data_IF_048614060727
#
_entry.id   IF_048614060727
#
_cell.length_a   1.000
_cell.length_b   1.000
_cell.length_c   1.000
_cell.angle_alpha   90.00
_cell.angle_beta   90.00
_cell.angle_gamma   90.00
#
_symmetry.space_group_name_H-M   'P 1'
#
loop_
_entity.id
_entity.type
_entity.pdbx_description
1 polymer ?
#
# COMPACT_ATOMS: atom_id res chain seq x y z
N UNK A 1 -6.77 15.96 27.11
CA UNK A 1 -6.52 14.75 26.53
C UNK A 1 -7.83 13.60 27.21
N UNK A 2 -8.30 13.37 28.22
CA UNK A 2 -9.37 12.92 28.22
C UNK A 2 -10.87 13.03 27.61
N UNK A 3 -10.77 14.25 27.31
CA UNK A 3 -12.18 14.97 26.32
C UNK A 3 -12.29 14.49 25.07
N UNK A 4 -10.59 14.19 24.20
CA UNK A 4 -11.40 13.70 23.06
C UNK A 4 -11.28 12.57 22.84
N UNK A 5 -10.47 11.43 23.69
CA UNK A 5 -10.69 10.34 23.49
C UNK A 5 -12.44 10.30 23.50
N UNK A 6 -13.28 10.71 24.81
CA UNK A 6 -14.25 10.54 25.13
C UNK A 6 -15.46 10.69 23.66
N UNK A 7 -15.14 12.02 23.02
CA UNK A 7 -15.29 12.39 21.86
C UNK A 7 -15.20 11.16 20.45
N UNK A 8 -14.33 10.94 20.55
CA UNK A 8 -14.11 10.10 19.49
C UNK A 8 -14.44 8.97 19.64
N UNK A 9 -14.72 8.29 21.05
CA UNK A 9 -15.39 6.85 21.36
C UNK A 9 -17.06 7.29 21.02
N UNK A 10 -17.55 8.21 21.18
CA UNK A 10 -19.09 8.51 21.49
C UNK A 10 -19.23 8.01 19.41
N UNK A 11 -18.46 9.23 18.82
CA UNK A 11 -18.65 9.71 17.41
C UNK A 11 -18.30 8.59 16.56
N UNK A 12 -17.81 7.52 17.20
CA UNK A 12 -17.43 5.60 17.10
C UNK A 12 -18.94 5.25 17.15
N UNK A 13 -19.56 5.24 18.54
CA UNK A 13 -20.65 4.43 18.66
C UNK A 13 -21.85 5.11 17.64
N UNK A 14 -21.76 5.79 17.27
CA UNK A 14 -22.91 6.54 16.43
C UNK A 14 -22.40 6.44 15.21
N UNK A 15 -21.59 5.56 14.53
CA UNK A 15 -21.29 5.13 13.62
C UNK A 15 -20.77 6.71 12.43
N UNK A 16 -19.96 7.55 13.09
CA UNK A 16 -19.23 8.51 12.76
C UNK A 16 -18.06 8.63 12.35
N UNK A 17 -17.64 8.21 11.88
CA UNK A 17 -15.87 6.96 11.57
C UNK A 17 -15.39 7.92 11.04
N UNK A 18 -15.13 8.23 9.87
CA UNK A 18 -14.55 10.00 9.77
C UNK A 18 -14.06 11.06 11.32
N UNK A 19 -15.34 11.32 12.07
CA UNK A 19 -14.95 12.10 12.82
C UNK A 19 -14.39 12.00 13.55
N UNK A 20 -14.55 10.29 14.22
CA UNK A 20 -13.86 9.32 15.33
C UNK A 20 -12.36 9.16 14.87
N UNK A 21 -12.15 9.11 13.57
CA UNK A 21 -10.45 9.22 13.02
C UNK A 21 -10.10 10.45 13.13
N UNK A 22 -10.21 11.65 13.18
CA UNK A 22 -10.03 13.05 13.18
C UNK A 22 -9.92 13.32 14.66
N UNK A 23 -10.96 13.21 15.25
CA UNK A 23 -10.81 12.99 17.25
C UNK A 23 -9.86 12.42 17.88
N UNK A 24 -9.51 11.21 16.97
CA UNK A 24 -8.48 10.16 17.45
C UNK A 24 -7.23 10.79 16.79
N UNK A 25 -7.02 11.48 15.92
CA UNK A 25 -5.64 12.25 15.44
C UNK A 25 -5.20 12.83 16.31
N UNK A 26 -6.33 13.68 16.90
CA UNK A 26 -6.19 15.30 17.63
C UNK A 26 -5.63 14.56 18.73
N UNK A 27 -6.47 13.52 19.22
CA UNK A 27 -5.52 12.91 20.89
C UNK A 27 -4.69 11.98 20.67
N UNK A 28 -4.24 11.45 19.47
CA UNK A 28 -2.80 11.22 19.31
C UNK A 28 -1.69 12.11 19.00
N UNK A 29 -2.03 13.21 18.17
CA UNK A 29 -1.07 14.05 18.94
C UNK A 29 -0.70 14.96 19.73
N UNK A 30 -1.95 14.93 21.05
CA UNK A 30 -1.32 14.97 22.12
C UNK A 30 -0.69 13.78 23.25
N UNK A 31 -0.83 12.69 23.00
CA UNK A 31 -0.42 11.30 23.20
C UNK A 31 -0.10 10.51 22.25
N UNK A 32 0.96 10.63 22.02
CA UNK A 32 1.56 9.56 20.90
C UNK A 32 2.01 8.41 20.98
N UNK A 33 2.46 7.87 22.43
CA UNK A 33 2.64 6.94 23.51
C UNK A 33 1.85 5.99 24.00
N UNK A 34 0.53 6.38 23.61
CA UNK A 34 -0.86 6.03 23.71
C UNK A 34 -1.15 4.43 23.09
N UNK A 35 -1.24 3.56 23.43
CA UNK A 35 -1.50 2.28 22.43
C UNK A 35 -3.17 2.14 21.94
N UNK A 36 -4.14 2.28 23.20
CA UNK A 36 -5.20 2.44 22.99
C UNK A 36 -5.83 3.20 22.04
N UNK A 37 -5.54 4.80 21.36
CA UNK A 37 -6.06 5.61 20.57
C UNK A 37 -5.28 5.15 19.67
N UNK A 38 -4.31 4.18 19.38
CA UNK A 38 -3.64 4.22 18.00
C UNK A 38 -4.75 2.85 17.85
N UNK A 39 -5.26 2.01 18.74
CA UNK A 39 -5.55 0.46 18.60
C UNK A 39 -7.15 1.37 18.09
N UNK A 40 -7.63 1.76 19.07
CA UNK A 40 -9.29 2.58 18.75
C UNK A 40 -9.21 3.33 17.01
N UNK A 41 -8.37 4.17 16.71
CA UNK A 41 -7.99 4.53 15.19
C UNK A 41 -7.82 3.62 14.40
N UNK A 42 -6.87 2.58 14.54
CA UNK A 42 -7.04 1.59 13.49
C UNK A 42 -8.68 1.07 13.47
N UNK A 43 -9.02 0.33 14.23
CA UNK A 43 -10.85 0.23 14.27
C UNK A 43 -11.48 1.00 13.17
N UNK A 44 -11.47 2.31 13.70
CA UNK A 44 -12.17 3.48 12.86
C UNK A 44 -11.74 3.50 11.51
N UNK A 45 -10.34 3.20 11.27
CA UNK A 45 -10.07 3.02 9.98
C UNK A 45 -10.97 1.86 8.71
N UNK A 46 -10.56 1.00 9.72
CA UNK A 46 -11.14 -0.63 9.18
C UNK A 46 -12.52 -0.40 8.83
N UNK A 47 -13.25 0.21 9.53
CA UNK A 47 -14.79 0.94 8.91
C UNK A 47 -15.07 1.68 7.73
N UNK A 48 -14.30 2.65 7.88
CA UNK A 48 -13.63 3.12 6.62
C UNK A 48 -13.04 2.82 5.56
N UNK A 49 -12.59 1.36 5.30
CA UNK A 49 -12.00 0.50 4.18
C UNK A 49 -10.41 1.27 4.24
N UNK A 50 -10.17 2.23 5.24
CA UNK A 50 -8.57 2.25 4.85
C UNK A 50 -7.65 1.25 5.48
N UNK A 51 -7.23 0.59 4.97
CA UNK A 51 -6.89 -0.83 5.35
C UNK A 51 -5.23 -0.42 6.04
N UNK A 52 -5.07 -0.25 5.23
CA UNK A 52 -3.27 0.79 5.02
C UNK A 52 -2.96 1.57 6.33
N UNK A 53 -3.49 2.11 6.34
CA UNK A 53 -3.64 3.31 7.97
C UNK A 53 -4.30 2.52 9.20
N UNK A 54 -4.97 1.39 9.06
CA UNK A 54 -5.25 0.48 10.05
C UNK A 54 -4.26 -0.19 10.58
N UNK A 55 -3.53 -1.17 9.37
CA UNK A 55 -2.17 -1.91 9.96
C UNK A 55 -1.21 -1.10 10.61
N UNK A 56 -0.99 0.54 10.14
CA UNK A 56 0.06 1.41 10.89
C UNK A 56 -0.33 1.41 11.47
N UNK A 57 -1.74 2.22 12.18
CA UNK A 57 -2.05 1.95 13.76
C UNK A 57 -1.99 0.98 14.71
N UNK A 58 -2.41 -0.53 14.03
CA UNK A 58 -2.31 -1.35 14.57
C UNK A 58 -0.80 -1.99 14.81
N UNK A 59 -0.06 -1.85 13.92
CA UNK A 59 1.18 -2.26 14.36
C UNK A 59 2.10 -1.30 15.36
N UNK A 60 1.41 -0.16 14.91
CA UNK A 60 1.67 1.17 16.32
C UNK A 60 2.00 0.29 17.41
N UNK A 61 0.62 0.60 18.03
CA UNK A 61 0.21 -0.35 18.74
C UNK A 61 0.68 -1.25 19.73
N UNK A 62 0.74 -2.33 18.71
CA UNK A 62 1.62 -3.43 19.02
C UNK A 62 3.30 -2.92 19.36
N UNK A 63 3.56 -2.29 18.65
CA UNK A 63 5.20 -1.92 18.86
C UNK A 63 5.15 -1.38 20.74
N UNK A 64 4.24 -0.37 21.18
CA UNK A 64 3.79 0.25 21.80
C UNK A 64 3.47 -0.50 23.32
N UNK A 65 2.37 -1.67 23.17
CA UNK A 65 2.09 -2.75 23.68
C UNK A 65 1.93 -3.63 23.31
N UNK A 66 2.93 -4.59 23.22
CA UNK A 66 3.00 -6.05 22.25
C UNK A 66 2.09 -7.06 23.10
N UNK A 67 1.65 -6.42 24.50
CA UNK A 67 0.79 -7.69 24.91
C UNK A 67 -0.75 -7.32 24.72
N UNK A 68 -1.09 -6.23 23.72
CA UNK A 68 -2.05 -5.89 23.44
C UNK A 68 -3.14 -6.84 22.67
N UNK A 69 -3.85 -7.84 22.91
CA UNK A 69 -5.06 -8.30 21.96
C UNK A 69 -5.32 -7.88 20.48
N UNK A 70 -6.35 -6.31 21.35
CA UNK A 70 -7.02 -5.60 20.71
C UNK A 70 -6.39 -5.17 19.30
N UNK A 71 -5.02 -5.09 19.53
CA UNK A 71 -4.63 -4.34 18.34
C UNK A 71 -4.05 -5.51 17.36
N UNK A 72 -3.47 -6.73 17.61
CA UNK A 72 -3.14 -7.71 17.37
C UNK A 72 -4.58 -8.18 16.41
N UNK A 73 -5.86 -8.17 16.87
CA UNK A 73 -7.38 -8.83 16.34
C UNK A 73 -7.19 -7.52 15.20
N UNK A 74 -7.15 -6.27 15.55
CA UNK A 74 -6.81 -5.09 14.54
C UNK A 74 -6.64 -5.28 13.36
N UNK A 75 -5.00 -5.68 13.57
CA UNK A 75 -3.99 -5.90 12.45
C UNK A 75 -4.43 -6.84 11.65
N UNK A 76 -4.89 -8.11 12.26
CA UNK A 76 -4.87 -9.43 11.69
C UNK A 76 -6.41 -9.31 10.47
N UNK A 77 -7.57 -8.54 11.18
CA UNK A 77 -9.09 -8.22 10.38
C UNK A 77 -8.36 -7.00 8.97
N UNK A 78 -7.86 -6.41 9.66
CA UNK A 78 -7.31 -5.26 8.36
C UNK A 78 -6.48 -5.96 7.29
N UNK A 79 -5.52 -6.93 7.63
CA UNK A 79 -4.97 -7.80 6.37
C UNK A 79 -5.58 -8.42 5.64
N UNK A 80 -6.30 -9.41 6.52
CA UNK A 80 -7.18 -10.00 5.71
C UNK A 80 -8.44 -9.23 4.75
N UNK A 81 -8.40 -8.62 5.17
CA UNK A 81 -9.52 -6.69 4.20
C UNK A 81 -8.52 -6.78 3.00
N UNK A 82 -7.02 -6.91 2.93
CA UNK A 82 -6.22 -6.10 2.06
C UNK A 82 -5.93 -8.18 1.30
N UNK A 83 -6.68 -8.97 1.62
CA UNK A 83 -6.61 -10.39 1.21
C UNK A 83 -4.74 -10.69 1.99
N UNK A 84 -4.14 -10.14 2.64
CA UNK A 84 -2.75 -10.47 3.19
C UNK A 84 -3.08 -11.65 4.28
N UNK A 85 -3.47 -12.46 3.78
CA UNK A 85 -3.56 -14.30 5.08
C UNK A 85 -2.87 -14.23 5.57
N UNK A 86 -1.49 -14.74 4.99
CA UNK A 86 -0.53 -15.18 6.02
C UNK A 86 0.15 -13.99 6.98
N UNK A 87 -0.08 -12.69 6.58
CA UNK A 87 0.18 -11.77 7.53
C UNK A 87 -0.93 -11.44 8.67
N UNK A 88 -2.31 -11.55 8.23
CA UNK A 88 -3.45 -11.75 8.67
C UNK A 88 -3.17 -13.18 9.62
N UNK A 89 -3.26 -14.01 9.28
CA UNK A 89 -3.06 -15.34 10.56
C UNK A 89 -1.94 -15.06 11.18
N UNK A 90 -0.56 -14.91 11.20
CA UNK A 90 0.45 -13.94 11.94
C UNK A 90 -0.40 -13.81 13.06
N UNK A 91 -0.56 -12.22 12.80
CA UNK A 91 -0.71 -11.05 13.91
C UNK A 91 -1.98 -11.76 14.43
N UNK A 92 -2.89 -12.73 13.81
CA UNK A 92 -4.39 -13.60 14.81
C UNK A 92 -3.76 -14.34 15.48
N UNK A 93 -2.87 -15.37 15.49
CA UNK A 93 -2.66 -15.84 16.16
C UNK A 93 -1.97 -15.32 17.49
N UNK A 94 -0.96 -14.81 17.08
CA UNK A 94 0.10 -13.75 18.21
C UNK A 94 -1.44 -12.90 19.38
N UNK A 95 -2.20 -12.75 18.61
CA UNK A 95 -3.58 -12.07 19.93
C UNK A 95 -3.80 -12.87 20.29
N UNK A 96 -4.22 -14.55 20.01
CA UNK A 96 -5.01 -15.71 20.31
C UNK A 96 -4.31 -15.80 21.46
N UNK A 97 -2.92 -15.72 21.92
CA UNK A 97 -2.00 -16.48 22.45
C UNK A 97 -1.93 -15.05 23.92
N UNK A 98 -2.05 -14.52 23.73
CA UNK A 98 -2.83 -13.68 24.67
C UNK A 98 -3.86 -13.10 25.35
N UNK A 99 -5.00 -13.63 24.67
CA UNK A 99 -6.22 -13.56 24.82
C UNK A 99 -6.55 -15.38 25.54
N UNK A 100 -7.01 -14.88 26.97
CA UNK A 100 -7.17 -16.37 27.49
C UNK A 100 -8.48 -16.96 27.05
N UNK A 101 -9.73 -16.49 26.34
CA UNK A 101 -11.14 -17.25 25.85
C UNK A 101 -11.44 -15.81 24.92
N UNK A 102 -10.76 -16.22 23.71
CA UNK A 102 -11.66 -15.09 22.08
C UNK A 102 -11.76 -16.12 21.13
N UNK A 103 -13.23 -16.61 21.12
CA UNK A 103 -13.47 -17.36 19.82
C UNK A 103 -13.33 -16.59 18.71
N UNK A 104 -13.31 -15.41 18.65
CA UNK A 104 -13.23 -14.74 17.36
C UNK A 104 -11.86 -14.44 16.60
N UNK A 105 -10.38 -15.09 16.94
CA UNK A 105 -9.30 -14.74 16.54
C UNK A 105 -9.54 -16.51 16.24
N UNK A 106 -10.10 -17.54 16.80
CA UNK A 106 -9.89 -18.96 16.27
C UNK A 106 -11.16 -19.06 14.83
N UNK A 107 -11.98 -18.43 14.95
CA UNK A 107 -12.78 -18.46 13.54
C UNK A 107 -12.12 -17.77 12.13
N UNK A 108 -11.20 -16.31 13.08
CA UNK A 108 -10.25 -15.38 11.83
C UNK A 108 -9.16 -16.13 11.52
N UNK A 109 -8.68 -16.77 11.98
CA UNK A 109 -7.63 -17.73 11.38
C UNK A 109 -8.05 -18.94 10.68
N UNK A 110 -9.12 -19.56 11.48
CA UNK A 110 -9.75 -20.67 10.37
C UNK A 110 -10.36 -19.97 8.44
N UNK A 111 -10.48 -18.70 8.86
CA UNK A 111 -10.95 -18.23 7.56
C UNK A 111 -9.54 -17.69 6.80
N UNK A 112 -8.63 -17.48 6.93
CA UNK A 112 -7.20 -17.19 7.07
C UNK A 112 -6.78 -18.54 6.39
N UNK A 113 -6.61 -19.96 7.09
CA UNK A 113 -6.09 -21.07 6.35
C UNK A 113 -6.95 -21.41 5.22
N UNK A 114 -8.20 -21.12 5.40
CA UNK A 114 -8.95 -21.78 4.17
C UNK A 114 -8.60 -20.65 3.24
N UNK A 115 -8.49 -19.53 3.30
CA UNK A 115 -8.21 -18.41 2.17
C UNK A 115 -6.87 -19.24 1.30
N UNK A 116 -5.59 -19.28 2.01
CA UNK A 116 -4.31 -19.71 1.84
C UNK A 116 -4.35 -21.18 1.39
N UNK A 117 -5.40 -22.10 1.71
CA UNK A 117 -5.78 -23.05 0.76
C UNK A 117 -6.15 -23.08 -0.67
N UNK A 118 -6.96 -22.15 -0.80
CA UNK A 118 -7.80 -22.21 -2.13
C UNK A 118 -6.28 -21.03 -2.74
N UNK A 119 -5.13 -20.19 -2.73
CA UNK A 119 -4.30 -19.73 -3.12
C UNK A 119 -3.55 -20.63 -3.37
N UNK A 120 -3.21 -21.75 -2.75
CA UNK A 120 -2.08 -22.94 -2.96
C UNK A 120 -2.50 -23.74 -3.87
N UNK A 121 -3.87 -24.19 -3.85
CA UNK A 121 -4.45 -24.79 -4.89
C UNK A 121 -4.97 -24.76 -6.33
N UNK A 122 -4.96 -23.18 -6.59
CA UNK A 122 -5.02 -22.55 -7.82
C UNK A 122 -3.34 -22.19 -8.45
N UNK A 123 -1.97 -22.26 -7.74
CA UNK A 123 -0.97 -22.42 -8.38
C UNK A 123 -0.91 -23.79 -8.70
N UNK A 124 -1.44 -24.28 -8.02
CA UNK A 124 -0.91 -25.97 -8.59
C UNK A 124 -1.57 -26.29 -9.77
N UNK A 125 -2.67 -25.91 -10.58
CA UNK A 125 -3.21 -26.33 -11.59
C UNK A 125 -3.05 -25.90 -12.63
N UNK A 126 -1.84 -24.69 -12.30
CA UNK A 126 -1.32 -23.57 -14.09
C UNK A 126 -0.29 -24.34 -14.09
N UNK A 127 0.14 -25.41 -13.32
CA UNK A 127 1.69 -25.78 -13.74
C UNK A 127 2.27 -26.41 -14.91
N UNK A 128 0.80 -27.32 -15.46
CA UNK A 128 0.85 -28.17 -16.47
C UNK A 128 1.11 -28.37 -17.82
N UNK A 129 0.95 -26.90 -18.24
CA UNK A 129 0.66 -26.61 -20.23
C UNK A 129 1.58 -25.65 -20.42
N UNK A 130 2.45 -25.76 -21.41
CA UNK A 130 3.28 -25.16 -21.92
C UNK A 130 3.56 -25.88 -23.31
N UNK A 131 3.83 -25.80 -24.88
CA UNK A 131 4.62 -24.62 -25.19
C UNK A 131 4.35 -24.30 -26.64
N UNK A 132 5.12 -22.96 -26.74
CA UNK A 132 5.99 -22.55 -27.64
C UNK A 132 4.96 -21.92 -29.37
N UNK A 133 5.49 -20.57 -29.49
CA UNK A 133 6.39 -20.36 -30.79
C UNK A 133 6.65 -19.11 -31.67
N UNK A 134 7.20 -18.47 -31.07
CA UNK A 134 8.19 -17.52 -32.72
C UNK A 134 7.59 -16.16 -33.39
N UNK A 135 8.46 -15.29 -33.29
CA UNK A 135 9.12 -14.27 -34.40
C UNK A 135 8.01 -13.10 -34.83
N UNK A 136 8.45 -11.85 -34.68
CA UNK A 136 8.50 -11.11 -36.04
C UNK A 136 8.75 -9.71 -35.31
N UNK A 137 10.20 -8.70 -35.43
CA UNK A 137 10.34 -7.23 -35.48
C UNK A 137 9.48 -6.67 -36.54
N UNK A 138 9.16 -5.71 -36.16
CA UNK A 138 9.28 -4.12 -37.51
C UNK A 138 9.38 -2.68 -36.28
N UNK A 139 10.00 -2.21 -36.64
CA UNK A 139 10.36 -0.63 -35.78
C UNK A 139 10.18 0.64 -36.72
N UNK A 140 9.31 1.53 -35.83
CA UNK A 140 10.02 3.27 -35.92
C UNK A 140 8.83 3.78 -36.98
N UNK A 141 8.74 5.25 -36.95
CA UNK A 141 9.07 6.28 -35.98
C UNK A 141 7.81 7.13 -35.33
N UNK A 142 8.20 7.94 -34.47
CA UNK A 142 7.88 9.64 -34.31
C UNK A 142 6.74 9.73 -34.93
N UNK A 143 6.32 11.27 -34.05
CA UNK A 143 6.41 12.87 -33.72
C UNK A 143 4.57 13.37 -33.66
N UNK A 144 4.71 14.11 -32.98
CA UNK A 144 4.10 15.90 -32.36
C UNK A 144 2.46 15.54 -32.03
N UNK A 145 1.49 15.92 -30.87
CA UNK A 145 1.36 17.13 -30.38
C UNK A 145 -0.47 16.68 -29.99
N UNK A 146 -0.76 17.30 -28.83
CA UNK A 146 -1.77 18.06 -28.35
C UNK A 146 -2.95 17.31 -28.79
N UNK A 147 -4.04 17.30 -27.81
CA UNK A 147 -5.01 18.22 -27.49
C UNK A 147 -5.78 16.94 -26.19
N UNK A 148 -6.48 17.74 -25.11
CA UNK A 148 -7.05 16.98 -24.13
C UNK A 148 -9.02 17.03 -24.83
N UNK A 149 -9.28 15.96 -24.50
CA UNK A 149 -10.51 15.71 -24.11
C UNK A 149 -11.32 15.25 -22.84
N UNK A 150 -11.42 16.56 -21.60
CA UNK A 150 -12.21 16.20 -20.53
C UNK A 150 -12.97 14.90 -20.40
N UNK A 151 -12.95 13.69 -20.26
CA UNK A 151 -13.77 12.62 -19.92
C UNK A 151 -13.81 12.08 -18.55
N UNK A 152 -15.57 12.28 -18.37
CA UNK A 152 -15.66 11.67 -16.89
C UNK A 152 -15.04 10.34 -16.27
N UNK A 153 -15.25 10.24 -14.70
CA UNK A 153 -14.19 9.15 -14.33
C UNK A 153 -15.27 7.77 -14.36
N UNK A 154 -14.63 7.10 -14.98
CA UNK A 154 -15.43 5.93 -15.72
C UNK A 154 -14.69 4.89 -14.23
N UNK A 155 -15.27 4.04 -13.75
CA UNK A 155 -14.45 3.09 -12.31
C UNK A 155 -13.01 2.31 -13.04
N UNK A 156 -11.99 2.53 -12.53
CA UNK A 156 -10.62 2.08 -13.01
C UNK A 156 -10.98 0.38 -13.03
N UNK A 157 -10.66 0.53 -14.35
CA UNK A 157 -10.74 -1.53 -14.69
C UNK A 157 -9.48 -1.79 -13.92
N UNK A 158 -8.58 -0.85 -14.13
CA UNK A 158 -6.95 -1.35 -13.54
C UNK A 158 -6.80 -0.62 -12.16
N UNK A 159 -6.64 -1.44 -10.81
CA UNK A 159 -5.86 -0.73 -9.88
C UNK A 159 -4.58 -0.60 -9.89
N UNK A 160 -3.19 -0.32 -9.02
CA UNK A 160 -1.91 -0.27 -8.71
C UNK A 160 -1.97 -0.37 -7.00
N UNK A 161 -0.62 -1.07 -6.72
CA UNK A 161 -0.42 -0.89 -5.41
C UNK A 161 1.18 -1.15 -5.75
N UNK A 162 1.85 -0.39 -4.84
CA UNK A 162 3.28 -1.15 -4.63
C UNK A 162 3.50 -1.50 -3.19
N UNK A 163 4.96 -1.82 -2.94
CA UNK A 163 5.65 -2.27 -1.88
C UNK A 163 7.07 -1.83 -2.34
N UNK A 164 8.12 -1.75 -0.89
CA UNK A 164 9.20 -1.06 -1.14
C UNK A 164 10.01 -2.24 -0.43
N UNK A 165 11.09 -2.72 -0.95
CA UNK A 165 12.57 -3.22 0.08
C UNK A 165 13.51 -1.88 0.07
N UNK A 166 14.90 -2.18 0.74
CA UNK A 166 15.66 -1.09 1.21
C UNK A 166 16.23 -0.52 0.16
N UNK A 167 16.44 -1.52 -1.59
CA UNK A 167 17.33 -1.10 -2.33
C UNK A 167 16.07 -1.24 -3.83
N UNK A 168 15.13 -1.99 -3.22
CA UNK A 168 13.89 -1.93 -4.59
C UNK A 168 12.79 -0.99 -4.28
N UNK A 169 11.99 -0.78 -5.44
CA UNK A 169 9.91 -0.88 -5.38
C UNK A 169 9.42 -1.48 -6.08
N UNK A 170 8.93 -2.39 -5.50
CA UNK A 170 7.72 -3.11 -6.83
C UNK A 170 5.91 -2.44 -7.05
N UNK A 171 6.15 -2.09 -7.92
CA UNK A 171 4.77 -1.65 -8.65
C UNK A 171 3.71 -2.88 -8.93
N UNK A 172 3.02 -3.00 -8.30
CA UNK A 172 1.92 -4.18 -8.83
C UNK A 172 0.84 -2.85 -10.17
N UNK A 173 0.42 -3.71 -10.83
CA UNK A 173 -0.95 -3.01 -11.85
C UNK A 173 -1.83 -4.43 -11.91
N UNK A 174 -2.80 -4.70 -11.48
CA UNK A 174 -3.93 -5.32 -11.48
C UNK A 174 -4.53 -5.42 -12.53
N UNK A 175 -4.63 -6.44 -13.77
CA UNK A 175 -4.48 -6.17 -14.64
C UNK A 175 -5.40 -7.75 -15.28
N UNK A 176 -6.20 -8.39 -15.77
CA UNK A 176 -6.97 -9.25 -15.71
C UNK A 176 -6.93 -9.49 -17.34
N UNK A 177 -6.55 -10.68 -18.04
CA UNK A 177 -7.07 -11.32 -19.04
C UNK A 177 -5.75 -10.20 -20.28
N UNK A 178 -4.45 -9.86 -20.08
CA UNK A 178 -4.40 -8.55 -20.60
C UNK A 178 -3.00 -9.57 -21.33
N UNK A 179 -2.82 -9.44 -22.96
CA UNK A 179 -1.33 -10.03 -23.04
C UNK A 179 -0.14 -9.20 -22.72
N UNK A 180 0.82 -9.92 -23.27
CA UNK A 180 2.44 -9.18 -22.93
C UNK A 180 2.75 -8.71 -23.47
N UNK A 181 2.35 -8.77 -24.94
CA UNK A 181 2.21 -7.64 -25.99
C UNK A 181 1.83 -6.29 -26.32
N UNK A 182 0.34 -6.06 -25.42
CA UNK A 182 -0.41 -5.28 -25.39
C UNK A 182 0.64 -4.23 -24.05
N UNK A 183 1.51 -4.33 -23.38
CA UNK A 183 1.67 -3.37 -22.17
C UNK A 183 3.11 -3.16 -22.81
N UNK A 184 3.39 -1.85 -22.12
CA UNK A 184 4.24 -1.17 -22.44
C UNK A 184 4.78 -0.57 -21.26
N UNK A 185 6.35 -0.65 -20.67
CA UNK A 185 6.64 0.01 -19.84
C UNK A 185 7.94 0.72 -20.02
N UNK A 186 8.18 2.24 -19.68
CA UNK A 186 9.00 2.53 -19.80
C UNK A 186 9.62 3.41 -18.56
N UNK A 187 11.00 3.63 -18.36
CA UNK A 187 11.20 3.58 -17.56
C UNK A 187 12.41 5.09 -17.78
N UNK A 188 12.02 6.42 -16.87
CA UNK A 188 12.87 7.44 -16.92
C UNK A 188 13.57 7.22 -15.62
N UNK A 189 14.76 8.77 -15.40
CA UNK A 189 15.57 8.52 -14.01
C UNK A 189 14.42 8.86 -12.76
N UNK A 190 13.68 9.44 -12.78
CA UNK A 190 12.69 9.18 -11.76
C UNK A 190 10.99 9.41 -12.59
N UNK A 191 10.72 8.63 -13.36
CA UNK A 191 9.43 8.41 -13.95
C UNK A 191 9.27 7.11 -14.52
N UNK A 192 7.55 6.48 -13.99
CA UNK A 192 7.38 5.18 -14.61
C UNK A 192 6.42 5.27 -15.28
N UNK A 193 6.38 5.29 -16.64
CA UNK A 193 5.33 4.87 -17.43
C UNK A 193 5.01 3.77 -18.14
N UNK A 194 3.69 3.58 -17.64
CA UNK A 194 3.13 1.98 -17.71
C UNK A 194 2.13 2.36 -18.76
N UNK A 195 1.77 1.66 -20.22
CA UNK A 195 0.86 1.60 -21.42
C UNK A 195 0.43 0.48 -21.15
N UNK A 196 -1.60 0.31 -21.40
CA UNK A 196 -2.13 -1.06 -21.66
C UNK A 196 -2.90 -0.53 -22.47
N UNK A 197 -2.72 -1.41 -24.20
CA UNK A 197 -3.06 -1.23 -25.11
C UNK A 197 -4.15 -2.39 -25.50
N UNK A 198 -5.03 -3.10 -25.04
CA UNK A 198 -6.01 -4.05 -25.20
C UNK A 198 -6.73 -3.61 -26.86
N UNK A 199 -6.71 -4.59 -27.81
CA UNK A 199 -7.39 -4.42 -29.11
C UNK A 199 -9.42 -4.10 -28.69
N UNK A 200 -9.64 -3.75 -29.02
CA UNK A 200 -10.86 -2.60 -28.80
C UNK A 200 -11.52 -2.41 -27.41
N UNK A 201 -10.53 -1.72 -26.41
CA UNK A 201 -10.99 -0.89 -25.39
C UNK A 201 -10.00 0.35 -24.98
N UNK A 202 -10.18 1.13 -24.38
CA UNK A 202 -9.87 2.74 -24.34
C UNK A 202 -8.42 2.05 -23.47
N UNK A 203 -7.03 2.40 -24.21
CA UNK A 203 -6.08 2.52 -23.46
C UNK A 203 -5.33 2.99 -22.19
N UNK A 204 -4.86 2.23 -21.27
CA UNK A 204 -4.58 2.53 -20.01
C UNK A 204 -3.27 3.14 -19.55
N UNK A 205 -3.32 4.25 -19.31
CA UNK A 205 -2.35 4.87 -19.24
C UNK A 205 -1.72 5.13 -17.64
N UNK A 206 -1.07 4.51 -17.15
CA UNK A 206 0.21 5.09 -15.71
C UNK A 206 1.06 5.46 -15.56
N UNK A 207 1.11 7.17 -15.43
CA UNK A 207 2.63 7.67 -15.68
C UNK A 207 2.89 8.41 -14.41
N UNK A 208 3.54 7.99 -13.76
CA UNK A 208 4.07 8.74 -12.37
C UNK A 208 5.31 9.29 -12.00
N UNK A 209 5.76 10.35 -11.18
CA UNK A 209 6.55 10.68 -11.32
C UNK A 209 7.16 9.88 -10.06
N UNK A 210 8.34 9.19 -9.44
CA UNK A 210 8.28 8.37 -8.75
C UNK A 210 9.53 9.49 -7.69
N UNK A 211 9.12 8.50 -6.29
CA UNK A 211 9.58 9.80 -4.90
C UNK A 211 10.47 9.81 -4.93
N UNK A 212 11.88 8.34 -5.70
CA UNK A 212 13.21 8.82 -5.67
C UNK A 212 13.48 8.66 -7.04
N UNK A 213 15.00 8.44 -7.66
CA UNK A 213 15.52 8.10 -8.58
C UNK A 213 15.58 6.75 -8.72
N UNK A 214 15.44 6.44 -9.95
CA UNK A 214 16.25 4.92 -10.28
C UNK A 214 17.30 4.63 -11.12
N UNK A 215 17.68 3.27 -10.77
CA UNK A 215 18.69 2.56 -11.76
C UNK A 215 17.75 2.30 -13.09
N UNK A 216 18.22 2.93 -13.87
CA UNK A 216 17.32 1.94 -15.22
C UNK A 216 18.00 0.81 -16.07
N UNK A 217 18.94 0.34 -15.62
CA UNK A 217 19.90 -0.68 -15.78
C UNK A 217 19.12 -2.09 -15.11
N UNK A 218 18.81 -1.70 -14.18
CA UNK A 218 18.34 -2.67 -13.01
C UNK A 218 17.00 -2.56 -12.87
N UNK A 219 15.75 -2.07 -13.90
CA UNK A 219 14.64 -2.76 -13.93
C UNK A 219 14.59 -3.36 -14.69
N UNK A 220 13.16 -4.18 -13.78
CA UNK A 220 12.69 -5.31 -14.17
C UNK A 220 11.04 -5.02 -14.40
N UNK A 221 10.42 -5.63 -15.89
CA UNK A 221 9.04 -5.71 -15.83
C UNK A 221 8.61 -7.21 -15.83
N UNK A 222 7.78 -7.42 -15.56
CA UNK A 222 7.07 -8.80 -15.83
C UNK A 222 5.09 -8.98 -15.88
N UNK A 223 4.96 -9.51 -16.99
CA UNK A 223 3.41 -8.96 -17.57
C UNK A 223 3.25 -10.52 -17.06
N UNK A 224 2.30 -10.81 -16.19
CA UNK A 224 1.27 -11.82 -16.18
C UNK A 224 -0.02 -11.50 -15.71
N UNK A 225 -0.92 -12.99 -16.19
CA UNK A 225 -2.22 -13.12 -17.16
C UNK A 225 -3.07 -12.27 -16.24
N UNK A 226 -2.48 -11.87 -14.71
CA UNK A 226 -3.69 -10.83 -13.52
C UNK A 226 -2.81 -9.53 -13.61
N UNK A 227 -1.90 -9.43 -13.43
CA UNK A 227 -1.41 -8.27 -13.31
C UNK A 227 0.32 -8.35 -14.44
N UNK A 228 0.66 -6.62 -14.00
CA UNK A 228 2.33 -6.21 -14.21
C UNK A 228 2.74 -5.99 -13.01
N UNK A 229 3.93 -7.12 -13.13
CA UNK A 229 4.86 -6.24 -11.91
C UNK A 229 6.19 -5.86 -12.02
N UNK A 230 6.39 -4.68 -11.53
CA UNK A 230 7.36 -3.71 -12.30
C UNK A 230 8.38 -4.03 -10.93
N UNK A 231 9.88 -4.21 -10.79
CA UNK A 231 10.62 -3.73 -10.18
C UNK A 231 11.53 -3.24 -10.69
N UNK A 232 11.56 -2.17 -9.68
CA UNK A 232 12.44 -0.64 -9.84
C UNK A 232 13.66 -0.85 -8.84
N UNK A 233 14.85 -0.31 -9.20
CA UNK A 233 15.99 -0.31 -8.37
C UNK A 233 15.99 0.79 -8.13
N UNK A 234 16.22 1.51 -6.44
CA UNK A 234 16.24 2.30 -6.12
C UNK A 234 17.61 3.38 -5.96
N UNK A 235 17.85 4.39 -6.78
CA UNK A 235 19.42 4.73 -6.88
C UNK A 235 19.89 5.13 -5.79
N UNK A 236 19.14 5.10 -4.75
CA UNK A 236 19.51 5.69 -3.21
C UNK A 236 18.94 4.61 -2.07
N UNK A 237 19.84 3.22 -1.85
CA UNK A 237 19.42 1.92 -1.47
C UNK A 237 19.80 2.76 0.39
N UNK A 238 18.70 2.32 0.90
CA UNK A 238 17.91 2.96 2.23
C UNK A 238 16.56 3.97 2.44
N UNK A 239 16.96 4.67 0.94
CA UNK A 239 15.88 5.87 1.10
C UNK A 239 14.31 4.87 1.34
N UNK A 240 13.31 5.63 2.08
CA UNK A 240 12.61 5.57 2.23
C UNK A 240 11.19 6.08 1.53
N UNK A 241 10.56 5.07 0.73
CA UNK A 241 9.54 6.00 -0.26
C UNK A 241 7.93 6.21 0.47
N UNK A 242 8.44 7.49 1.28
CA UNK A 242 6.71 7.60 1.87
C UNK A 242 5.20 7.14 1.16
N UNK A 243 5.82 7.77 -0.35
CA UNK A 243 4.59 6.93 -1.44
C UNK A 243 5.12 7.20 -3.02
N UNK A 244 4.43 6.20 -3.83
CA UNK A 244 5.33 5.60 -4.90
C UNK A 244 5.29 7.49 -6.00
N UNK A 245 4.43 8.46 -5.65
CA UNK A 245 4.48 9.20 -6.15
C UNK A 245 5.47 10.58 -5.51
N UNK A 246 6.17 11.56 -6.17
CA UNK A 246 6.89 12.63 -6.08
C UNK A 246 5.66 13.53 -5.76
N UNK A 247 4.97 13.89 -4.46
CA UNK A 247 4.22 14.99 -3.85
C UNK A 247 5.45 15.71 -3.65
N UNK A 248 5.20 17.20 -4.31
CA UNK A 248 5.89 18.47 -3.85
C UNK A 248 5.57 19.25 -2.84
N UNK A 249 4.89 18.34 -1.70
CA UNK A 249 5.07 19.34 -0.71
C UNK A 249 6.20 20.16 -0.24
N UNK A 250 5.80 21.31 -0.12
CA UNK A 250 7.39 22.45 0.10
C UNK A 250 7.70 22.06 1.37
N UNK A 251 9.15 21.86 1.29
CA UNK A 251 9.74 21.81 2.49
C UNK A 251 9.48 22.77 3.20
N UNK A 252 9.12 22.52 4.39
CA UNK A 252 9.60 23.74 5.20
C UNK A 252 11.22 23.43 6.29
N UNK A 253 11.79 23.91 5.23
CA UNK A 253 13.49 23.54 5.86
C UNK A 253 13.47 24.02 7.45
N UNK A 254 13.34 23.53 8.20
CA UNK A 254 13.24 23.62 9.71
C UNK A 254 15.22 24.23 9.88
N UNK A 255 15.29 25.60 9.82
CA UNK A 255 16.26 26.48 9.68
C UNK A 255 17.05 25.77 11.59
N UNK A 256 18.34 25.40 11.25
CA UNK A 256 18.91 25.31 12.84
C UNK A 256 19.28 26.69 12.90
N UNK A 257 18.60 27.78 14.24
CA UNK A 257 19.12 28.90 14.73
C UNK A 257 20.36 28.59 15.46
N UNK A 258 22.12 28.57 14.89
CA UNK A 258 23.33 28.27 15.91
C UNK A 258 22.95 29.68 16.07
N UNK A 259 23.22 29.79 17.35
CA UNK A 259 23.53 31.34 17.81
C UNK A 259 24.87 31.31 18.33
N UNK A 260 26.02 31.31 16.90
CA UNK A 260 27.11 31.97 17.64
C UNK A 260 27.31 33.29 18.39
N UNK A 261 27.94 32.65 19.65
CA UNK A 261 28.20 33.82 20.70
C UNK A 261 28.90 34.97 20.04
N UNK A 262 28.88 36.26 20.01
CA UNK A 262 29.64 37.44 19.98
C UNK A 262 30.15 37.79 21.73
N UNK A 263 31.46 37.66 21.70
CA UNK A 263 32.44 38.86 22.22
C UNK A 263 32.91 39.94 21.70
N UNK A 264 33.00 40.67 22.70
CA UNK A 264 34.14 41.70 22.50
C UNK A 264 33.46 42.85 23.29
N UNK A 265 34.82 43.31 24.11
CA UNK A 265 35.31 44.29 25.04
C UNK A 265 34.22 45.87 24.98
#
# INVERSE_FOLDING_TARGET
>A
MADLEKKAKEAFIDDHFELAVDLYTQAIALNPTNPDLLADRAQANIKLNSLTEAVADASKAIELDPSMAKAHLRKGIACMKLEEYQTAKAALEAGASLATEESRFANLIKECDERIAEETGETKKQAVEAPVNTLSLKEEPEDISCQAPMVTPSKSKYRHEFYQKPEEVVVTIFAKGIPADSVTVDFGEQILSVRINVPGEDAYYFQTRLFGKIILDKCKFNVLSTKVEIRLTKAEPGLHWASLEYKKETAVVKRITVSSGMSNC
#
